data_IF_384235745960
#
_entry.id   IF_384235745960
#
_cell.length_a   1.000
_cell.length_b   1.000
_cell.length_c   1.000
_cell.angle_alpha   90.00
_cell.angle_beta   90.00
_cell.angle_gamma   90.00
#
_symmetry.space_group_name_H-M   'P 1'
#
loop_
_entity.id
_entity.type
_entity.pdbx_description
1 polymer ?
#
# COMPACT_ATOMS: atom_id res chain seq x y z
N UNK A 1 -29.13 -29.76 37.02
CA UNK A 1 -29.56 -28.08 37.47
C UNK A 1 -28.10 -27.16 38.00
N UNK A 2 -27.17 -26.68 36.87
CA UNK A 2 -27.61 -25.44 36.47
C UNK A 2 -26.85 -24.56 37.57
N UNK A 3 -26.70 -23.26 37.83
CA UNK A 3 -25.15 -22.79 36.57
C UNK A 3 -24.44 -21.82 37.08
N UNK A 4 -23.83 -20.93 36.54
CA UNK A 4 -23.37 -19.47 37.08
C UNK A 4 -22.41 -19.73 38.40
N UNK A 5 -21.10 -18.61 38.75
CA UNK A 5 -20.57 -17.59 37.63
C UNK A 5 -19.53 -17.10 38.15
N UNK A 6 -18.58 -16.49 37.35
CA UNK A 6 -16.91 -16.52 37.24
C UNK A 6 -16.96 -15.20 38.82
N UNK A 7 -15.60 -15.70 39.47
CA UNK A 7 -14.89 -14.04 39.79
C UNK A 7 -13.35 -14.32 39.98
N UNK A 8 -13.04 -13.38 39.43
CA UNK A 8 -11.85 -13.44 38.67
C UNK A 8 -10.47 -12.99 39.73
N UNK A 9 -9.50 -13.71 39.63
CA UNK A 9 -8.10 -12.84 39.91
C UNK A 9 -7.11 -13.27 38.98
N UNK A 10 -7.05 -12.42 38.19
CA UNK A 10 -6.15 -12.31 37.07
C UNK A 10 -5.23 -11.84 37.90
N UNK A 11 -3.73 -12.47 37.89
CA UNK A 11 -2.10 -12.25 37.94
C UNK A 11 -2.14 -11.43 37.04
N UNK A 12 -2.16 -10.32 36.93
CA UNK A 12 -1.07 -9.35 35.89
C UNK A 12 0.15 -8.86 36.50
N UNK A 13 1.15 -9.83 36.08
CA UNK A 13 2.36 -9.98 36.68
C UNK A 13 2.55 -8.74 36.08
N UNK A 14 3.30 -7.55 36.72
CA UNK A 14 3.27 -6.17 36.64
C UNK A 14 4.25 -5.85 35.15
N UNK A 15 3.49 -5.07 34.54
CA UNK A 15 3.97 -4.86 33.13
C UNK A 15 5.14 -3.40 33.36
N UNK A 16 6.15 -3.88 33.08
CA UNK A 16 7.23 -2.40 33.52
C UNK A 16 6.91 -1.62 32.50
N UNK A 17 6.63 -0.13 32.47
CA UNK A 17 6.35 0.83 32.49
C UNK A 17 7.63 0.76 31.15
N UNK A 18 8.63 0.12 30.46
CA UNK A 18 9.88 0.10 29.48
C UNK A 18 8.99 -1.09 28.47
N UNK A 19 8.01 -1.47 28.56
CA UNK A 19 7.68 -2.63 27.37
C UNK A 19 6.38 -1.38 27.27
N UNK A 20 5.90 -0.92 27.31
CA UNK A 20 4.69 0.56 26.34
C UNK A 20 5.65 1.33 25.89
N UNK A 21 6.63 0.94 26.14
CA UNK A 21 7.88 2.11 24.87
C UNK A 21 7.87 1.47 23.46
N UNK A 22 7.85 -0.10 23.36
CA UNK A 22 8.07 -0.73 22.49
C UNK A 22 7.02 -1.02 21.15
N UNK A 23 5.96 -0.73 21.84
CA UNK A 23 4.30 -0.85 20.47
C UNK A 23 5.29 0.89 20.24
N UNK A 24 5.90 1.36 20.01
CA UNK A 24 6.13 2.50 18.41
C UNK A 24 4.67 2.19 17.74
N UNK A 25 3.96 3.20 18.33
CA UNK A 25 2.88 3.20 17.00
C UNK A 25 4.18 3.71 15.55
N UNK A 26 3.64 3.06 14.82
CA UNK A 26 3.93 3.09 13.10
C UNK A 26 3.58 4.92 13.07
N UNK A 27 4.07 5.56 13.41
CA UNK A 27 3.73 6.76 13.15
C UNK A 27 3.76 6.67 11.35
N UNK A 28 3.24 7.04 10.53
CA UNK A 28 2.89 7.21 9.18
C UNK A 28 4.05 8.00 9.68
N UNK A 29 5.06 7.83 9.01
CA UNK A 29 6.82 8.35 9.02
C UNK A 29 6.21 8.95 7.30
N UNK A 30 5.38 10.11 7.28
CA UNK A 30 5.17 10.93 6.14
C UNK A 30 7.01 11.79 6.08
N UNK A 31 7.50 10.97 6.00
CA UNK A 31 9.07 11.63 5.55
C UNK A 31 8.87 12.11 4.73
N UNK A 32 9.47 13.68 4.38
CA UNK A 32 9.43 14.32 2.61
C UNK A 32 10.22 13.57 2.49
N UNK A 33 9.49 12.60 1.87
CA UNK A 33 10.33 11.59 0.81
C UNK A 33 10.01 12.37 -0.62
N UNK A 34 11.36 12.68 -1.27
CA UNK A 34 11.34 12.73 -2.59
C UNK A 34 11.42 11.91 -3.42
N UNK A 35 10.15 11.07 -3.38
CA UNK A 35 9.75 10.04 -4.06
C UNK A 35 9.11 10.12 -5.28
N UNK A 36 9.70 10.01 -6.34
CA UNK A 36 9.00 10.17 -7.60
C UNK A 36 7.35 9.96 -7.66
N UNK A 37 7.01 10.45 -8.72
CA UNK A 37 5.38 9.83 -9.15
C UNK A 37 5.17 8.59 -9.03
N UNK A 38 6.29 7.89 -9.76
CA UNK A 38 6.24 6.13 -9.81
C UNK A 38 6.19 5.57 -8.83
N UNK A 39 7.23 5.92 -7.90
CA UNK A 39 7.70 5.24 -6.48
C UNK A 39 6.43 5.58 -5.52
N UNK A 40 5.37 6.68 -5.39
CA UNK A 40 4.68 6.51 -4.71
C UNK A 40 3.74 5.74 -5.17
N UNK A 41 3.55 6.08 -6.49
CA UNK A 41 2.71 5.12 -7.11
C UNK A 41 2.38 3.33 -6.95
N UNK A 42 3.79 3.08 -7.42
CA UNK A 42 4.24 1.57 -6.70
C UNK A 42 3.76 1.17 -5.18
N UNK A 43 4.39 2.24 -3.97
CA UNK A 43 4.01 1.81 -2.65
C UNK A 43 2.90 1.87 -2.37
N UNK A 44 1.89 2.94 -2.90
CA UNK A 44 0.35 3.07 -2.78
C UNK A 44 -0.40 1.84 -3.48
N UNK A 45 0.27 1.28 -4.06
CA UNK A 45 -0.28 -0.31 -4.30
C UNK A 45 0.53 -1.53 -3.80
N UNK A 46 1.38 -1.36 -2.70
CA UNK A 46 2.44 -2.62 -2.27
C UNK A 46 2.89 -3.12 -3.24
N UNK A 47 3.51 -2.76 -4.20
CA UNK A 47 4.60 -2.50 -5.40
C UNK A 47 6.32 -1.69 -5.03
N UNK A 48 6.21 -1.31 -3.75
CA UNK A 48 7.27 -0.51 -3.65
C UNK A 48 8.56 -0.98 -3.80
N UNK A 49 9.00 -2.26 -3.54
CA UNK A 49 10.06 -2.91 -3.31
C UNK A 49 10.65 -3.23 -5.27
N UNK A 50 9.45 -3.09 -5.99
CA UNK A 50 9.64 -3.63 -7.22
C UNK A 50 10.32 -2.04 -8.24
N UNK A 51 10.77 -0.93 -7.34
CA UNK A 51 10.97 0.29 -7.85
C UNK A 51 12.35 0.52 -8.89
N UNK A 52 13.42 -0.02 -8.36
CA UNK A 52 14.64 -0.37 -9.06
C UNK A 52 14.60 -1.31 -10.35
N UNK A 53 13.51 -2.26 -10.48
CA UNK A 53 13.27 -2.70 -11.90
C UNK A 53 12.64 -1.67 -12.60
N UNK A 54 11.92 -0.74 -12.31
CA UNK A 54 11.52 0.17 -12.89
C UNK A 54 12.55 1.48 -13.61
N UNK A 55 13.50 1.74 -12.97
CA UNK A 55 14.76 2.85 -12.44
C UNK A 55 15.85 2.24 -13.84
N UNK A 56 16.15 0.86 -13.64
CA UNK A 56 17.10 -0.01 -14.67
C UNK A 56 16.62 0.06 -16.00
N UNK A 57 15.21 0.05 -15.93
CA UNK A 57 14.61 0.04 -17.20
C UNK A 57 14.25 2.05 -17.60
N UNK A 58 14.48 3.04 -17.31
CA UNK A 58 14.24 4.32 -17.03
C UNK A 58 12.55 4.46 -17.56
N UNK A 59 11.66 3.64 -16.77
CA UNK A 59 10.46 3.87 -16.94
C UNK A 59 10.03 4.78 -15.95
N UNK A 60 9.31 5.94 -16.29
CA UNK A 60 8.72 7.06 -15.54
C UNK A 60 7.08 6.37 -15.18
N UNK A 61 6.26 7.12 -14.26
CA UNK A 61 4.85 7.24 -14.55
C UNK A 61 3.97 7.00 -16.02
N UNK A 62 4.85 8.19 -16.48
CA UNK A 62 4.16 8.25 -17.72
C UNK A 62 4.35 7.22 -19.23
N UNK A 63 5.44 6.87 -19.13
CA UNK A 63 5.71 5.40 -20.15
C UNK A 63 5.25 4.11 -19.11
N UNK A 64 5.17 4.23 -18.07
CA UNK A 64 4.56 2.80 -17.39
C UNK A 64 2.63 2.64 -18.09
N UNK A 65 2.02 3.80 -17.76
CA UNK A 65 0.85 3.99 -18.63
C UNK A 65 0.74 4.04 -20.16
N UNK A 66 1.87 4.13 -21.14
CA UNK A 66 2.08 3.59 -22.14
C UNK A 66 2.51 2.06 -22.60
N UNK A 67 2.97 1.58 -21.89
CA UNK A 67 3.39 -0.04 -21.90
C UNK A 67 2.30 -0.79 -22.10
N UNK A 68 2.60 -2.00 -23.20
CA UNK A 68 1.92 -3.05 -23.46
C UNK A 68 1.74 -4.27 -22.92
N UNK A 69 1.04 -5.23 -22.91
CA UNK A 69 0.87 -6.29 -22.13
C UNK A 69 2.48 -7.25 -22.54
N UNK A 70 3.24 -6.84 -23.78
CA UNK A 70 4.39 -7.41 -24.20
C UNK A 70 5.26 -6.58 -23.29
N UNK A 71 5.51 -5.32 -22.88
CA UNK A 71 6.36 -5.01 -22.14
C UNK A 71 6.37 -5.35 -20.51
N UNK A 72 4.97 -4.99 -19.85
CA UNK A 72 4.62 -5.58 -18.55
C UNK A 72 5.22 -7.09 -18.20
N UNK A 73 5.07 -8.01 -19.00
CA UNK A 73 5.78 -9.44 -19.23
C UNK A 73 7.36 -8.83 -19.34
N UNK A 74 8.36 -8.18 -19.56
CA UNK A 74 9.53 -8.10 -19.59
C UNK A 74 9.91 -7.66 -18.44
N UNK A 75 9.00 -7.04 -17.53
CA UNK A 75 9.36 -6.45 -16.15
C UNK A 75 9.60 -7.83 -15.57
N UNK A 76 9.35 -8.82 -15.29
CA UNK A 76 9.80 -10.19 -14.96
C UNK A 76 9.68 -9.99 -13.52
N UNK A 77 8.04 -9.97 -13.18
CA UNK A 77 7.56 -9.67 -12.20
C UNK A 77 6.38 -10.71 -11.60
N UNK A 78 6.71 -11.53 -10.44
CA UNK A 78 6.08 -12.66 -10.25
C UNK A 78 4.23 -12.50 -10.66
N UNK A 79 3.95 -13.46 -10.68
CA UNK A 79 2.35 -13.23 -11.01
C UNK A 79 1.28 -12.47 -10.55
N UNK A 80 1.50 -12.38 -8.87
CA UNK A 80 1.00 -11.68 -7.50
C UNK A 80 1.44 -9.99 -8.38
N UNK A 81 2.51 -9.80 -8.32
CA UNK A 81 3.04 -8.36 -8.08
C UNK A 81 2.42 -7.93 -10.09
N UNK A 82 2.65 -8.89 -10.55
CA UNK A 82 2.24 -8.30 -12.00
C UNK A 82 0.82 -8.19 -12.18
N UNK A 83 0.13 -9.15 -11.64
CA UNK A 83 -1.52 -8.74 -11.84
C UNK A 83 -1.92 -7.89 -11.42
N UNK A 84 -1.73 -7.13 -9.97
CA UNK A 84 -1.71 -6.40 -9.19
C UNK A 84 -1.41 -5.12 -10.05
N UNK A 85 -0.17 -4.45 -10.89
CA UNK A 85 0.52 -3.46 -11.30
C UNK A 85 -0.52 -3.10 -12.60
N UNK A 86 -1.14 -4.56 -13.10
CA UNK A 86 -2.02 -4.49 -14.22
C UNK A 86 -3.33 -3.70 -14.00
N UNK A 87 -3.46 -4.33 -12.93
CA UNK A 87 -4.85 -3.50 -12.23
C UNK A 87 -4.58 -2.47 -11.66
N UNK A 88 -3.75 -1.96 -11.19
CA UNK A 88 -3.40 -0.29 -10.69
C UNK A 88 -3.27 0.66 -12.16
N UNK A 89 -2.33 0.05 -12.95
CA UNK A 89 -2.83 0.59 -13.97
C UNK A 89 -3.85 1.42 -14.84
N UNK A 90 -4.88 0.27 -15.15
CA UNK A 90 -6.05 0.09 -15.56
C UNK A 90 -6.65 1.27 -14.70
N UNK A 91 -7.02 1.26 -13.20
CA UNK A 91 -7.55 1.96 -12.06
C UNK A 91 -7.51 3.78 -12.35
N UNK A 92 -5.94 3.91 -12.78
CA UNK A 92 -5.54 4.99 -12.86
C UNK A 92 -5.84 5.69 -14.15
N UNK A 93 -6.17 4.79 -15.59
CA UNK A 93 -6.23 5.10 -16.80
C UNK A 93 -7.49 5.42 -16.49
N UNK A 94 -8.46 4.39 -15.98
CA UNK A 94 -10.13 4.90 -15.98
C UNK A 94 -10.25 6.28 -15.23
N UNK A 95 -9.58 6.21 -14.18
CA UNK A 95 -9.54 7.70 -13.65
C UNK A 95 -9.19 8.93 -14.35
N UNK A 96 -8.06 8.89 -14.72
CA UNK A 96 -7.66 10.13 -15.87
C UNK A 96 -8.86 10.12 -16.97
N UNK A 97 -9.63 8.95 -17.98
CA UNK A 97 -10.68 9.50 -18.41
C UNK A 97 -11.69 9.57 -18.05
N UNK A 98 -12.25 9.38 -17.28
CA UNK A 98 -13.54 9.94 -16.41
C UNK A 98 -12.83 9.98 -15.31
N UNK A 99 -12.69 11.73 -14.83
CA UNK A 99 -12.52 12.50 -13.60
C UNK A 99 -13.58 12.11 -12.62
N UNK A 100 -15.09 11.66 -12.88
CA UNK A 100 -15.97 11.77 -11.76
C UNK A 100 -16.72 12.84 -11.49
N UNK A 101 -17.97 12.40 -12.15
CA UNK A 101 -18.77 14.39 -11.13
C UNK A 101 -18.59 14.45 -10.07
N UNK A 102 -17.78 15.61 -9.24
CA UNK A 102 -18.01 15.81 -7.99
C UNK A 102 -19.59 15.97 -7.49
N UNK A 103 -19.72 14.76 -7.07
CA UNK A 103 -21.66 14.36 -6.46
C UNK A 103 -20.69 15.01 -4.86
N UNK A 104 -20.61 16.43 -4.32
CA UNK A 104 -20.80 17.60 -3.48
C UNK A 104 -21.58 16.68 -2.47
N UNK A 105 -20.38 16.30 -1.56
CA UNK A 105 -21.19 15.23 -0.27
C UNK A 105 -21.79 16.57 0.66
N UNK A 106 -22.74 16.87 0.16
CA UNK A 106 -23.91 17.98 1.10
C UNK A 106 -23.92 17.18 2.52
N UNK A 107 -23.12 18.10 3.66
CA UNK A 107 -23.26 17.97 4.99
C UNK A 107 -23.98 18.32 5.20
#
# INVERSE_FOLDING_TARGET
>A
PFDDELSGKATWTVIDPLIVAVFSDPESSDEENSNTPLERFLVAWGLGEYMSRFEEQKIDLDTLLLLTESDLKSLNLPLGPYRKLVTAILERKTALQNPGEVVDGQL
#
